data_IF_168728148634
#
_entry.id   IF_168728148634
#
_cell.length_a   1.000
_cell.length_b   1.000
_cell.length_c   1.000
_cell.angle_alpha   90.00
_cell.angle_beta   90.00
_cell.angle_gamma   90.00
#
_symmetry.space_group_name_H-M   'P 1'
#
loop_
_entity.id
_entity.type
_entity.pdbx_description
1 polymer ?
#
# COMPACT_ATOMS: atom_id res chain seq x y z
N UNK A 1 38.57 8.38 -101.92
CA UNK A 1 36.91 8.01 -101.17
C UNK A 1 37.56 6.73 -101.01
N UNK A 2 37.19 6.71 -99.76
CA UNK A 2 36.38 7.42 -98.37
C UNK A 2 35.90 6.86 -97.28
N UNK A 3 36.61 6.28 -96.39
CA UNK A 3 36.11 5.72 -94.90
C UNK A 3 35.53 4.24 -94.96
N UNK A 4 35.98 3.31 -94.18
CA UNK A 4 36.25 2.80 -93.03
C UNK A 4 34.54 2.73 -92.55
N UNK A 5 34.40 1.66 -91.51
CA UNK A 5 35.09 0.21 -91.20
C UNK A 5 34.11 -0.58 -90.28
N UNK A 6 33.70 -1.58 -90.45
CA UNK A 6 33.75 -3.05 -89.14
C UNK A 6 32.45 -3.25 -88.63
N UNK A 7 32.13 -3.88 -87.75
CA UNK A 7 31.83 -5.36 -88.18
C UNK A 7 30.90 -5.83 -86.59
N UNK A 8 30.85 -7.23 -86.24
CA UNK A 8 30.65 -8.10 -85.28
C UNK A 8 29.26 -8.67 -84.81
N UNK A 9 28.83 -9.59 -84.57
CA UNK A 9 27.86 -10.50 -83.94
C UNK A 9 27.36 -9.91 -82.43
N UNK A 10 26.33 -10.07 -82.59
CA UNK A 10 25.54 -10.48 -80.57
C UNK A 10 25.13 -11.59 -80.97
N UNK A 11 24.64 -11.91 -79.80
CA UNK A 11 23.75 -13.43 -79.32
C UNK A 11 22.36 -12.86 -78.70
N UNK A 12 21.60 -13.91 -78.42
CA UNK A 12 20.06 -13.92 -77.70
C UNK A 12 20.55 -13.18 -76.53
N UNK A 13 18.91 -13.06 -76.06
CA UNK A 13 18.41 -12.83 -74.91
C UNK A 13 17.07 -13.22 -74.70
N UNK A 14 16.93 -14.58 -73.86
CA UNK A 14 15.50 -14.72 -72.67
C UNK A 14 15.61 -13.84 -72.23
N UNK A 15 14.30 -13.25 -71.91
CA UNK A 15 13.25 -12.95 -71.33
C UNK A 15 12.20 -13.67 -70.35
N UNK A 16 12.57 -14.26 -69.46
CA UNK A 16 11.76 -15.26 -68.51
C UNK A 16 10.63 -14.15 -67.98
N UNK A 17 9.22 -14.86 -68.04
CA UNK A 17 8.27 -14.65 -66.75
C UNK A 17 8.70 -14.02 -65.73
N UNK A 18 8.81 -12.40 -64.98
CA UNK A 18 8.63 -11.29 -64.11
C UNK A 18 7.50 -10.71 -63.85
N UNK A 19 5.98 -11.59 -63.80
CA UNK A 19 5.08 -10.44 -63.55
C UNK A 19 4.29 -11.42 -62.38
N UNK A 20 4.08 -12.51 -62.56
CA UNK A 20 2.66 -13.26 -61.77
C UNK A 20 3.10 -14.10 -60.70
N UNK A 21 4.48 -13.58 -60.16
CA UNK A 21 4.90 -14.19 -58.41
C UNK A 21 5.28 -13.36 -57.25
N UNK A 22 4.42 -11.84 -57.42
CA UNK A 22 4.10 -11.35 -56.23
C UNK A 22 3.03 -10.64 -56.07
N UNK A 23 2.01 -11.48 -55.51
CA UNK A 23 0.54 -11.57 -55.50
C UNK A 23 -0.14 -12.96 -54.29
N UNK A 24 0.71 -13.11 -54.20
CA UNK A 24 0.05 -14.55 -53.27
C UNK A 24 1.37 -14.87 -52.23
N UNK A 25 1.85 -13.94 -51.26
CA UNK A 25 2.18 -14.11 -50.17
C UNK A 25 2.40 -13.03 -49.83
N UNK A 26 1.03 -12.65 -49.11
CA UNK A 26 0.86 -11.34 -47.87
C UNK A 26 -0.54 -11.89 -47.66
N UNK A 27 -0.60 -12.68 -47.00
CA UNK A 27 -1.90 -13.87 -45.86
C UNK A 27 -1.20 -12.90 -44.56
N UNK A 28 -1.60 -11.49 -44.63
CA UNK A 28 -1.59 -10.95 -43.04
C UNK A 28 -2.79 -12.23 -42.37
N UNK A 29 -1.94 -12.70 -41.47
CA UNK A 29 -2.40 -13.39 -40.00
C UNK A 29 -2.99 -12.43 -39.58
N UNK A 30 -3.81 -11.77 -39.32
CA UNK A 30 -5.33 -11.05 -38.64
C UNK A 30 -5.02 -12.67 -37.50
N UNK A 31 -4.13 -12.46 -37.10
CA UNK A 31 -4.67 -12.89 -35.31
C UNK A 31 -5.95 -12.07 -34.86
N UNK A 32 -6.90 -13.16 -34.28
CA UNK A 32 -8.06 -11.93 -33.48
C UNK A 32 -7.11 -11.76 -32.66
N UNK A 33 -6.99 -10.56 -32.72
CA UNK A 33 -6.46 -9.91 -30.72
C UNK A 33 -8.01 -10.79 -30.06
N UNK A 34 -7.87 -11.85 -28.98
CA UNK A 34 -8.91 -11.41 -27.84
C UNK A 34 -8.48 -10.43 -27.26
N UNK A 35 -10.13 -9.39 -27.75
CA UNK A 35 -10.10 -8.12 -26.16
C UNK A 35 -10.55 -9.44 -25.33
N UNK A 36 -8.64 -9.24 -24.94
CA UNK A 36 -9.48 -9.60 -23.42
C UNK A 36 -10.32 -8.40 -23.06
N UNK A 37 -11.53 -9.22 -22.59
CA UNK A 37 -12.86 -8.35 -22.07
C UNK A 37 -12.04 -8.19 -20.68
N UNK A 38 -11.70 -6.87 -20.21
CA UNK A 38 -11.11 -6.01 -19.08
C UNK A 38 -12.27 -6.11 -18.39
N UNK A 39 -11.97 -7.30 -17.05
CA UNK A 39 -12.78 -7.47 -16.12
C UNK A 39 -13.45 -6.24 -15.01
N UNK A 40 -13.99 -5.30 -15.05
CA UNK A 40 -13.65 -4.79 -14.07
C UNK A 40 -14.01 -5.12 -13.10
N UNK A 41 -12.75 -4.15 -12.04
CA UNK A 41 -12.46 -4.76 -10.71
C UNK A 41 -14.23 -4.82 -10.21
N UNK A 42 -14.39 -5.99 -9.09
CA UNK A 42 -15.32 -5.97 -8.59
C UNK A 42 -16.02 -5.02 -7.66
N UNK A 43 -17.21 -5.37 -7.34
CA UNK A 43 -17.33 -4.06 -5.92
C UNK A 43 -16.85 -4.72 -4.97
N UNK A 44 -16.85 -5.93 -4.46
CA UNK A 44 -16.15 -6.85 -3.58
C UNK A 44 -15.58 -8.17 -3.62
N UNK A 45 -14.99 -8.51 -2.78
CA UNK A 45 -14.21 -9.54 -3.02
C UNK A 45 -14.64 -10.56 -2.41
N UNK A 46 -14.99 -11.82 -2.78
CA UNK A 46 -15.96 -12.90 -1.91
C UNK A 46 -14.45 -13.43 -1.31
N UNK A 47 -14.46 -14.28 -0.20
CA UNK A 47 -13.52 -14.52 1.16
C UNK A 47 -13.19 -15.56 0.88
N UNK A 48 -13.09 -16.73 -1.13
CA UNK A 48 -12.67 -17.33 -1.37
C UNK A 48 -11.62 -16.36 -2.37
N UNK A 49 -11.74 -15.36 -2.93
CA UNK A 49 -11.22 -14.88 -3.88
C UNK A 49 -10.15 -13.68 -2.93
N UNK A 50 -10.42 -13.31 -1.69
CA UNK A 50 -9.91 -12.30 -1.12
C UNK A 50 -8.35 -13.63 -0.60
N UNK A 51 -8.97 -14.74 0.06
CA UNK A 51 -8.08 -15.78 0.53
C UNK A 51 -7.18 -16.16 -0.24
N UNK A 52 -7.67 -16.46 -1.63
CA UNK A 52 -6.64 -17.11 -2.81
C UNK A 52 -5.57 -15.74 -3.12
N UNK A 53 -6.33 -14.35 -3.31
CA UNK A 53 -5.34 -13.53 -3.45
C UNK A 53 -4.26 -13.08 -2.33
N UNK A 54 -4.40 -13.53 -1.00
CA UNK A 54 -3.45 -13.14 -0.30
C UNK A 54 -2.83 -14.56 -0.16
N UNK A 55 -2.89 -15.58 -0.51
CA UNK A 55 -2.12 -17.00 -0.63
C UNK A 55 -1.28 -16.84 -1.75
N UNK A 56 -1.80 -16.45 -2.72
CA UNK A 56 -0.67 -16.53 -4.07
C UNK A 56 -0.06 -15.25 -4.45
N UNK A 57 -0.82 -14.45 -4.24
CA UNK A 57 0.23 -13.06 -4.69
C UNK A 57 1.52 -12.80 -3.06
N UNK A 58 1.77 -13.03 -2.22
CA UNK A 58 2.15 -13.31 -0.76
C UNK A 58 3.38 -13.82 -1.21
N UNK A 59 4.48 -13.49 -0.74
CA UNK A 59 5.89 -13.96 -0.49
C UNK A 59 6.27 -14.88 0.71
N UNK A 60 7.22 -15.88 1.10
CA UNK A 60 7.47 -15.88 2.30
C UNK A 60 7.99 -14.76 2.97
N UNK A 61 7.90 -15.17 4.44
CA UNK A 61 7.83 -13.69 5.36
C UNK A 61 9.65 -13.75 5.38
N UNK A 62 9.75 -12.10 5.32
CA UNK A 62 11.19 -11.77 5.64
C UNK A 62 11.52 -11.17 7.30
N UNK A 63 12.87 -10.84 7.30
CA UNK A 63 12.97 -10.45 8.73
C UNK A 63 13.00 -8.84 8.81
N UNK A 64 12.24 -8.59 10.14
CA UNK A 64 12.11 -7.04 10.52
C UNK A 64 12.60 -7.32 12.72
N UNK A 65 13.72 -6.44 12.74
CA UNK A 65 14.29 -6.13 13.74
C UNK A 65 13.14 -6.17 15.06
N UNK A 66 12.25 -5.35 14.75
CA UNK A 66 11.21 -5.40 16.03
C UNK A 66 9.64 -5.39 15.12
N UNK A 67 9.00 -5.45 16.48
CA UNK A 67 8.01 -5.40 16.73
C UNK A 67 7.53 -4.00 16.21
N UNK A 68 6.72 -3.76 15.23
CA UNK A 68 6.24 -2.66 14.78
C UNK A 68 4.94 -2.58 14.63
N UNK A 69 3.58 -2.74 15.33
CA UNK A 69 2.42 -2.26 15.19
C UNK A 69 1.97 -1.11 15.02
N UNK A 70 2.42 -0.17 15.27
CA UNK A 70 2.06 1.13 14.86
C UNK A 70 2.83 2.25 14.37
N UNK A 71 2.20 3.23 13.97
CA UNK A 71 3.53 3.98 12.96
C UNK A 71 4.75 4.71 14.13
N UNK A 72 6.04 5.09 13.38
CA UNK A 72 6.44 6.87 14.19
C UNK A 72 6.07 7.85 13.19
N UNK A 73 5.54 8.10 12.22
CA UNK A 73 5.03 9.10 11.99
C UNK A 73 4.39 9.94 11.92
N UNK A 74 4.79 11.07 12.86
CA UNK A 74 3.77 11.88 13.49
C UNK A 74 2.87 13.23 12.04
N UNK A 75 3.74 13.04 11.12
CA UNK A 75 3.38 14.24 9.89
C UNK A 75 2.47 14.10 8.89
N UNK A 76 2.14 12.31 9.29
CA UNK A 76 1.75 12.01 8.35
C UNK A 76 0.49 12.13 7.63
N UNK A 77 -0.29 12.47 8.08
CA UNK A 77 -1.95 13.31 8.15
C UNK A 77 -2.03 14.83 6.76
N UNK A 78 -0.38 15.42 7.24
CA UNK A 78 0.15 16.64 6.27
C UNK A 78 -0.38 16.57 4.79
N UNK A 79 -0.31 15.44 4.14
CA UNK A 79 -0.41 15.42 2.48
C UNK A 79 -1.69 15.20 2.02
N UNK A 80 -2.54 15.09 3.54
CA UNK A 80 -4.11 14.34 2.95
C UNK A 80 -4.42 15.39 2.29
N UNK A 81 -4.57 16.51 2.17
CA UNK A 81 -5.54 18.09 1.48
C UNK A 81 -4.74 17.78 -0.09
N UNK A 82 -3.32 17.83 0.27
CA UNK A 82 -2.97 17.86 -1.63
C UNK A 82 -3.20 16.52 -2.13
N UNK A 83 -3.19 15.32 -1.47
CA UNK A 83 -3.47 13.98 -2.00
C UNK A 83 -4.79 14.05 -2.47
N UNK A 84 -6.00 14.58 -1.67
CA UNK A 84 -7.25 14.57 -2.10
C UNK A 84 -7.42 15.33 -3.51
N UNK A 85 -6.65 16.45 -3.87
CA UNK A 85 -6.64 17.40 -4.85
C UNK A 85 -5.93 16.83 -5.77
N UNK A 86 -4.93 15.88 -5.98
CA UNK A 86 -4.29 15.62 -6.90
C UNK A 86 -4.65 14.60 -7.32
N UNK A 87 -4.96 13.37 -6.34
CA UNK A 87 -5.42 11.67 -6.62
C UNK A 87 -6.60 11.45 -7.65
N UNK A 88 -6.43 10.77 -8.65
CA UNK A 88 -7.98 10.48 -8.87
C UNK A 88 -8.81 9.55 -8.53
N UNK A 89 -10.28 10.08 -8.31
CA UNK A 89 -10.98 8.83 -7.89
C UNK A 89 -10.80 7.17 -8.41
N UNK A 90 -10.60 6.22 -7.88
CA UNK A 90 -11.23 5.12 -8.22
C UNK A 90 -10.26 4.47 -8.95
N UNK A 91 -9.51 4.49 -8.57
CA UNK A 91 -8.08 3.48 -8.65
C UNK A 91 -7.86 2.58 -7.74
N UNK A 92 -6.68 2.11 -7.39
CA UNK A 92 -6.12 1.30 -6.20
C UNK A 92 -5.03 2.10 -5.48
N UNK A 93 -5.27 1.46 -4.03
CA UNK A 93 -4.00 2.14 -3.36
C UNK A 93 -2.92 1.25 -2.88
N UNK A 94 -2.15 1.08 -2.55
CA UNK A 94 -0.54 0.41 -2.58
C UNK A 94 0.07 0.97 -1.20
N UNK A 95 0.42 0.45 0.08
CA UNK A 95 0.70 0.94 0.41
C UNK A 95 1.70 -0.30 1.96
N UNK A 96 2.60 -0.10 2.77
CA UNK A 96 3.52 -0.52 4.07
C UNK A 96 2.98 -0.03 5.34
N UNK A 97 3.35 -0.75 6.13
CA UNK A 97 3.12 -0.86 7.52
C UNK A 97 1.78 -1.04 7.80
N UNK A 98 1.25 -1.03 9.30
CA UNK A 98 -0.50 -1.51 9.51
C UNK A 98 -1.33 -0.12 9.46
N UNK A 99 -1.76 0.51 10.41
CA UNK A 99 -2.91 1.25 10.74
C UNK A 99 -3.03 2.31 9.68
N UNK A 100 -1.57 3.35 9.32
CA UNK A 100 -1.50 4.47 9.38
C UNK A 100 -2.45 4.49 7.95
N UNK A 101 -2.10 2.99 7.02
CA UNK A 101 -2.84 2.88 5.95
C UNK A 101 -4.33 3.18 5.81
N UNK A 102 -4.82 2.83 7.01
CA UNK A 102 -6.20 3.24 7.01
C UNK A 102 -6.88 4.76 6.93
N UNK A 103 -5.87 5.48 7.57
CA UNK A 103 -6.02 6.55 7.21
C UNK A 103 -6.09 7.76 6.18
N UNK A 104 -5.02 7.14 4.57
CA UNK A 104 -4.66 7.50 3.65
C UNK A 104 -6.11 6.89 2.42
N UNK A 105 -6.31 5.50 2.98
CA UNK A 105 -7.57 4.74 2.45
C UNK A 105 -8.93 5.63 2.33
N UNK A 106 -9.41 5.85 3.79
CA UNK A 106 -10.37 7.02 4.28
C UNK A 106 -10.17 7.81 3.42
N UNK A 107 -9.39 8.55 3.61
CA UNK A 107 -8.90 10.01 2.50
C UNK A 107 -9.48 9.87 1.06
N UNK A 108 -8.62 8.67 0.74
CA UNK A 108 -8.74 8.85 -1.16
C UNK A 108 -9.96 7.61 -1.62
N UNK A 109 -10.59 7.06 -0.67
CA UNK A 109 -11.76 5.74 -1.16
C UNK A 109 -11.70 5.02 -2.12
N UNK A 110 -9.98 4.23 -2.30
CA UNK A 110 -10.03 3.52 -3.69
C UNK A 110 -11.25 2.28 -3.72
N UNK A 111 -10.72 1.52 -5.32
CA UNK A 111 -11.47 0.62 -5.71
C UNK A 111 -10.89 -0.19 -4.77
N UNK A 112 -9.92 -0.52 -4.78
CA UNK A 112 -8.77 -1.95 -3.75
C UNK A 112 -8.02 -1.44 -3.33
N UNK A 113 -7.56 -1.82 -1.83
CA UNK A 113 -6.01 -1.07 -1.20
C UNK A 113 -5.34 -2.66 -0.82
N UNK A 114 -4.07 -2.74 -0.97
CA UNK A 114 -3.09 -3.63 -1.10
C UNK A 114 -2.20 -3.01 -0.10
N UNK A 115 -1.75 -3.69 1.16
CA UNK A 115 -1.39 -3.32 2.30
C UNK A 115 -0.01 -4.23 2.49
N UNK A 116 1.14 -4.15 2.01
CA UNK A 116 2.13 -5.09 1.37
C UNK A 116 3.44 -4.55 2.27
N UNK A 117 3.86 -5.96 3.43
CA UNK A 117 4.76 -5.88 4.15
C UNK A 117 5.29 -6.74 3.74
N UNK A 118 6.87 -6.59 4.17
CA UNK A 118 7.78 -7.95 4.30
C UNK A 118 7.28 -8.95 5.32
N UNK A 119 6.75 -8.33 6.39
CA UNK A 119 6.52 -8.78 7.65
C UNK A 119 5.42 -9.47 7.84
N UNK A 120 5.49 -11.23 7.56
CA UNK A 120 4.25 -11.67 7.41
C UNK A 120 2.91 -11.74 9.17
N UNK A 121 3.70 -11.09 10.21
CA UNK A 121 3.32 -10.42 11.06
C UNK A 121 2.06 -9.07 10.98
N UNK A 122 3.04 -8.10 9.62
CA UNK A 122 2.10 -7.16 9.73
C UNK A 122 0.25 -7.87 8.82
N UNK A 123 1.01 -8.71 7.92
CA UNK A 123 -0.36 -9.57 6.96
C UNK A 123 -1.35 -9.83 8.25
N UNK A 124 -1.16 -10.70 9.43
CA UNK A 124 -1.96 -11.17 10.01
C UNK A 124 -2.36 -10.22 11.13
N UNK A 125 -1.57 -8.82 11.38
CA UNK A 125 -2.21 -7.95 12.18
C UNK A 125 -3.25 -7.10 11.65
N UNK A 126 -3.35 -6.82 10.16
CA UNK A 126 -4.16 -6.39 9.27
C UNK A 126 -5.15 -7.47 8.93
N UNK A 127 -5.44 -8.86 9.21
CA UNK A 127 -6.67 -9.56 9.41
C UNK A 127 -6.98 -9.15 10.74
N UNK A 128 -6.43 -9.27 11.27
CA UNK A 128 -6.94 -8.91 13.20
C UNK A 128 -7.95 -7.52 12.90
N UNK A 129 -7.22 -6.49 12.90
CA UNK A 129 -7.80 -5.17 12.38
C UNK A 129 -9.01 -5.68 11.85
N UNK A 130 -9.17 -6.20 10.78
CA UNK A 130 -10.37 -7.02 9.16
C UNK A 130 -11.50 -7.48 10.41
N UNK A 131 -11.70 -8.27 11.23
CA UNK A 131 -12.13 -8.90 12.66
C UNK A 131 -12.51 -7.61 13.39
N UNK A 132 -11.61 -6.72 13.93
CA UNK A 132 -12.07 -5.86 14.71
C UNK A 132 -13.31 -5.23 14.00
N UNK A 133 -12.64 -4.73 13.11
CA UNK A 133 -14.16 -3.78 11.87
C UNK A 133 -14.79 -4.44 12.08
N UNK A 134 -14.96 -5.64 11.52
CA UNK A 134 -16.16 -6.49 11.29
C UNK A 134 -17.25 -6.64 12.49
N UNK A 135 -16.71 -6.86 13.65
CA UNK A 135 -17.43 -6.79 14.90
C UNK A 135 -17.80 -5.94 15.65
N UNK A 136 -17.28 -4.47 15.24
CA UNK A 136 -17.36 -3.40 15.87
C UNK A 136 -18.82 -2.57 15.31
N UNK A 137 -19.75 -1.93 15.94
CA UNK A 137 -20.88 -1.52 15.28
C UNK A 137 -20.57 0.28 15.00
N UNK A 138 -19.55 0.96 15.94
CA UNK A 138 -18.91 2.21 15.47
C UNK A 138 -17.46 2.33 15.95
N UNK A 139 -17.26 3.65 16.01
CA UNK A 139 -15.35 3.91 15.77
C UNK A 139 -15.22 3.74 17.85
N UNK A 140 -16.02 3.70 18.08
CA UNK A 140 -16.22 3.71 19.89
C UNK A 140 -16.28 2.51 20.42
N UNK A 141 -16.94 1.80 20.01
CA UNK A 141 -16.97 -0.06 19.68
C UNK A 141 -15.39 -0.78 19.39
N UNK A 142 -14.99 -0.04 18.78
CA UNK A 142 -13.82 -0.69 18.17
C UNK A 142 -12.68 -0.36 18.86
N UNK A 143 -12.64 0.97 19.16
CA UNK A 143 -11.16 1.24 20.09
C UNK A 143 -11.49 0.42 21.31
N UNK A 144 -12.83 0.26 21.73
CA UNK A 144 -13.13 -0.88 23.37
C UNK A 144 -12.02 -1.95 23.04
N UNK A 145 -12.55 -2.40 21.95
CA UNK A 145 -12.14 -3.80 21.27
C UNK A 145 -11.06 -3.96 21.05
N UNK A 146 -10.04 -3.51 20.02
CA UNK A 146 -8.37 -2.86 20.23
C UNK A 146 -7.58 -2.86 21.32
N UNK A 147 -8.00 -2.34 22.60
CA UNK A 147 -7.49 -2.29 23.76
C UNK A 147 -8.20 -2.96 24.48
N UNK A 148 -9.10 -3.36 24.74
CA UNK A 148 -10.08 -4.49 25.69
C UNK A 148 -10.15 -3.54 27.40
N UNK A 149 -11.03 -2.29 26.59
CA UNK A 149 -11.18 -1.64 27.95
C UNK A 149 -12.54 -0.87 27.85
N UNK A 150 -13.49 -1.03 28.86
CA UNK A 150 -14.82 -0.52 28.72
C UNK A 150 -14.23 0.75 28.97
N UNK A 151 -15.48 1.22 28.33
CA UNK A 151 -15.92 2.96 27.65
C UNK A 151 -16.72 3.17 28.71
N UNK A 152 -17.41 4.33 29.20
CA UNK A 152 -18.47 4.54 29.64
C UNK A 152 -19.26 4.96 28.73
N UNK A 153 -20.49 4.37 29.13
CA UNK A 153 -21.95 4.39 28.43
C UNK A 153 -22.46 6.02 27.42
N UNK A 154 -21.97 6.86 28.21
CA UNK A 154 -21.81 7.95 27.68
C UNK A 154 -21.20 8.09 26.42
N UNK A 155 -20.27 7.86 26.79
CA UNK A 155 -19.32 7.91 25.39
C UNK A 155 -20.11 7.17 23.67
N UNK A 156 -21.02 7.63 22.66
CA UNK A 156 -21.29 7.12 21.87
C UNK A 156 -20.22 7.77 20.51
N UNK A 157 -20.50 7.16 19.51
CA UNK A 157 -19.70 7.64 17.76
C UNK A 157 -19.37 8.82 17.61
N UNK A 158 -20.15 9.77 18.53
CA UNK A 158 -20.24 11.34 18.78
C UNK A 158 -19.21 12.25 19.24
N UNK A 159 -18.65 11.01 20.01
CA UNK A 159 -17.86 11.60 21.31
C UNK A 159 -16.62 12.02 20.54
N UNK A 160 -15.37 13.23 20.92
CA UNK A 160 -14.54 13.82 20.28
C UNK A 160 -13.55 12.72 20.29
N UNK A 161 -12.20 12.36 19.50
CA UNK A 161 -11.45 11.72 19.39
C UNK A 161 -10.38 11.64 20.60
N UNK A 162 -10.08 12.72 21.18
CA UNK A 162 -9.45 13.34 22.46
C UNK A 162 -10.57 12.93 23.87
N UNK A 163 -11.69 12.64 23.63
CA UNK A 163 -12.29 12.24 25.31
C UNK A 163 -12.42 10.64 25.10
N UNK A 164 -12.38 10.09 23.99
CA UNK A 164 -12.24 8.60 23.62
C UNK A 164 -11.22 8.16 24.16
N UNK A 165 -9.75 8.81 23.74
CA UNK A 165 -8.39 8.32 24.39
C UNK A 165 -8.21 8.68 25.59
N UNK A 166 -9.21 9.78 26.01
CA UNK A 166 -8.57 10.26 27.60
C UNK A 166 -9.37 8.84 28.30
N UNK A 167 -10.43 9.05 28.30
CA UNK A 167 -11.08 7.74 28.71
C UNK A 167 -10.68 6.41 28.94
N UNK A 168 -9.97 5.76 27.43
CA UNK A 168 -9.19 4.47 27.01
C UNK A 168 -7.76 4.27 28.14
N UNK A 169 -7.54 5.48 27.65
CA UNK A 169 -5.85 6.18 28.48
C UNK A 169 -6.14 5.82 30.65
N UNK A 170 -7.39 6.03 30.68
CA UNK A 170 -7.67 6.26 32.42
C UNK A 170 -8.46 4.80 32.97
N UNK A 171 -8.99 4.13 31.62
CA UNK A 171 -9.42 2.81 31.78
C UNK A 171 -8.50 1.67 32.04
N UNK A 172 -8.43 0.45 33.18
CA UNK A 172 -7.57 -0.61 32.99
C UNK A 172 -7.98 -1.63 32.07
N UNK A 173 -7.31 -2.22 31.19
CA UNK A 173 -7.35 -3.26 30.01
C UNK A 173 -8.74 -4.76 31.27
N UNK A 174 -9.51 -5.03 30.42
CA UNK A 174 -10.49 -6.16 31.41
C UNK A 174 -10.32 -7.32 30.42
N UNK A 175 -9.28 -8.20 31.38
CA UNK A 175 -8.81 -9.66 30.75
C UNK A 175 -10.05 -10.18 30.58
N UNK A 176 -10.89 -10.62 31.34
CA UNK A 176 -12.17 -11.54 30.51
C UNK A 176 -12.64 -11.03 28.77
N UNK A 177 -13.04 -9.50 29.37
CA UNK A 177 -12.94 -8.63 28.22
C UNK A 177 -12.29 -9.00 26.67
N UNK A 178 -10.99 -8.88 27.13
CA UNK A 178 -9.61 -9.46 26.41
C UNK A 178 -9.73 -10.51 25.86
N UNK A 179 -10.04 -11.94 26.43
CA UNK A 179 -10.31 -13.20 26.16
C UNK A 179 -11.37 -13.42 25.26
N UNK A 180 -12.68 -12.83 25.65
CA UNK A 180 -13.69 -13.37 24.71
C UNK A 180 -13.53 -12.25 23.65
N UNK A 181 -12.78 -10.87 23.44
CA UNK A 181 -12.48 -10.37 21.98
C UNK A 181 -11.59 -10.90 21.28
N UNK A 182 -10.43 -11.65 22.13
CA UNK A 182 -9.62 -12.44 20.86
C UNK A 182 -10.10 -13.94 20.33
N UNK A 183 -11.03 -14.41 20.81
CA UNK A 183 -11.89 -15.74 21.02
C UNK A 183 -12.82 -15.01 19.43
N UNK A 184 -13.53 -13.67 19.35
CA UNK A 184 -14.18 -13.57 18.82
C UNK A 184 -13.40 -13.11 17.14
N UNK A 185 -12.54 -12.24 17.46
CA UNK A 185 -11.47 -12.34 16.55
C UNK A 185 -11.32 -13.48 15.51
N UNK A 186 -10.71 -14.05 16.73
CA UNK A 186 -10.37 -15.66 15.85
C UNK A 186 -11.42 -16.37 15.51
N UNK A 187 -12.73 -16.58 15.72
CA UNK A 187 -13.78 -17.08 15.18
C UNK A 187 -14.13 -16.52 14.13
N UNK A 188 -14.21 -14.86 13.82
CA UNK A 188 -14.57 -14.06 12.60
C UNK A 188 -13.57 -14.50 11.35
N UNK A 189 -12.26 -14.38 11.81
CA UNK A 189 -11.18 -15.12 10.92
C UNK A 189 -11.44 -16.76 10.34
N UNK A 190 -11.90 -17.11 11.24
CA UNK A 190 -11.60 -19.27 10.70
C UNK A 190 -12.88 -19.54 10.86
N UNK A 191 -14.29 -19.27 11.51
CA UNK A 191 -15.39 -19.85 11.80
C UNK A 191 -16.09 -19.57 10.38
N UNK A 192 -16.30 -17.77 10.67
CA UNK A 192 -17.12 -17.07 9.82
C UNK A 192 -16.41 -17.19 8.40
N UNK A 193 -15.24 -16.67 8.03
CA UNK A 193 -14.55 -16.43 6.46
C UNK A 193 -13.95 -17.95 6.33
N UNK A 194 -14.12 -18.76 7.08
CA UNK A 194 -13.02 -20.04 6.48
C UNK A 194 -11.64 -20.02 6.26
N UNK A 195 -10.70 -19.03 6.75
CA UNK A 195 -9.25 -18.47 6.39
C UNK A 195 -8.29 -19.43 7.04
N UNK A 196 -7.74 -19.98 5.83
CA UNK A 196 -6.85 -21.27 6.88
C UNK A 196 -5.97 -20.45 7.16
N UNK A 197 -5.69 -20.49 8.59
CA UNK A 197 -4.51 -19.98 9.60
C UNK A 197 -3.81 -20.87 10.31
N UNK A 198 -2.73 -21.11 10.15
CA UNK A 198 -1.94 -21.97 11.24
C UNK A 198 -2.03 -22.02 12.40
N UNK A 199 -1.57 -23.00 13.10
CA UNK A 199 -1.42 -22.62 14.52
C UNK A 199 -0.15 -21.51 14.69
N UNK A 200 1.00 -21.12 13.94
CA UNK A 200 1.63 -19.94 14.16
C UNK A 200 1.53 -18.80 13.82
N UNK A 201 0.04 -18.99 12.42
CA UNK A 201 -0.60 -17.25 12.21
C UNK A 201 -1.14 -17.11 13.39
N UNK A 202 -1.92 -17.70 14.15
CA UNK A 202 -2.91 -18.31 15.34
C UNK A 202 -2.08 -17.43 16.78
N UNK A 203 -1.25 -18.25 16.81
CA UNK A 203 -0.24 -17.80 18.09
C UNK A 203 0.49 -16.17 17.89
N UNK A 204 0.66 -15.67 16.39
CA UNK A 204 1.32 -14.28 15.96
C UNK A 204 0.18 -13.41 16.12
N UNK A 205 -0.95 -13.56 15.67
CA UNK A 205 -2.30 -12.57 15.90
C UNK A 205 -2.45 -12.59 17.45
N UNK A 206 -2.50 -13.52 18.19
CA UNK A 206 -2.69 -13.66 19.91
C UNK A 206 -1.74 -12.68 20.43
N UNK A 207 -0.14 -12.38 20.31
CA UNK A 207 0.55 -11.44 20.72
C UNK A 207 0.90 -10.25 19.96
N UNK A 208 -0.36 -9.86 18.52
CA UNK A 208 -0.11 -8.83 18.33
C UNK A 208 -1.63 -8.41 19.33
N UNK A 209 -2.38 -8.91 19.44
CA UNK A 209 -3.41 -8.07 20.03
C UNK A 209 -3.39 -8.10 21.01
N UNK A 210 -2.36 -9.15 22.19
CA UNK A 210 -2.45 -8.67 23.49
C UNK A 210 -1.51 -8.01 23.72
N UNK A 211 -0.81 -7.44 22.85
CA UNK A 211 0.33 -5.99 22.66
C UNK A 211 -0.58 -4.74 22.87
N UNK A 212 -1.57 -4.78 22.26
CA UNK A 212 -2.68 -3.72 22.01
C UNK A 212 -3.49 -4.00 23.32
N UNK A 213 -3.73 -4.68 24.07
CA UNK A 213 -4.71 -4.78 25.15
C UNK A 213 -3.30 -4.57 26.16
N UNK A 214 -2.35 -4.94 26.28
CA UNK A 214 -1.19 -4.79 27.19
C UNK A 214 -0.93 -3.08 27.73
N UNK A 215 -0.67 -2.86 26.59
CA UNK A 215 0.33 -1.26 26.36
C UNK A 215 -0.91 -0.11 26.06
N UNK A 216 -2.41 -0.59 25.90
CA UNK A 216 -3.59 0.52 25.64
C UNK A 216 -3.41 1.14 24.20
N UNK A 217 -3.83 2.73 24.32
CA UNK A 217 -3.45 3.56 23.53
C UNK A 217 -2.15 3.99 23.40
N UNK A 218 -1.61 4.11 24.52
CA UNK A 218 0.23 4.05 24.81
C UNK A 218 1.17 2.88 24.15
N UNK A 219 0.49 2.50 23.20
CA UNK A 219 1.55 1.72 22.16
C UNK A 219 1.90 2.44 21.43
N UNK A 220 3.19 2.25 21.38
CA UNK A 220 4.73 2.95 20.37
C UNK A 220 5.31 1.46 18.91
N UNK A 221 5.62 2.50 18.01
CA UNK A 221 6.72 1.49 17.18
C UNK A 221 7.73 0.30 17.93
N UNK A 222 7.69 0.58 19.24
CA UNK A 222 8.93 -0.41 19.36
C UNK A 222 8.58 -0.49 20.40
N UNK A 223 7.77 -1.69 20.72
CA UNK A 223 7.16 -2.38 21.81
C UNK A 223 7.48 -4.07 21.90
N UNK A 224 7.36 -4.14 23.23
CA UNK A 224 7.32 -3.90 24.61
C UNK A 224 9.22 -3.14 24.76
N UNK A 225 9.73 -2.84 23.43
CA UNK A 225 11.12 -1.96 23.98
C UNK A 225 11.50 -0.72 23.60
N UNK A 226 11.08 0.05 24.81
CA UNK A 226 11.31 1.60 24.60
C UNK A 226 12.74 2.26 24.73
N UNK A 227 12.68 2.26 23.65
CA UNK A 227 14.18 3.51 24.02
C UNK A 227 14.05 4.71 24.50
N UNK A 228 14.74 4.71 25.67
CA UNK A 228 14.63 5.77 26.94
C UNK A 228 14.68 7.08 25.99
N UNK A 229 15.88 7.31 25.28
CA UNK A 229 16.37 8.57 24.56
C UNK A 229 15.75 8.81 23.06
N UNK A 230 14.93 7.96 22.87
CA UNK A 230 13.86 8.30 21.48
C UNK A 230 12.77 7.58 21.81
N UNK A 231 11.37 8.72 22.52
CA UNK A 231 10.07 8.83 22.59
C UNK A 231 9.46 9.14 21.09
N UNK A 232 8.81 7.49 20.60
CA UNK A 232 8.09 7.53 19.48
C UNK A 232 6.71 7.71 19.49
N UNK A 233 6.11 8.84 19.11
CA UNK A 233 4.41 8.28 19.26
C UNK A 233 3.78 7.53 19.63
N UNK A 234 2.57 7.40 20.34
CA UNK A 234 1.93 6.83 20.78
C UNK A 234 0.61 6.46 19.88
N UNK A 235 0.35 5.45 19.83
CA UNK A 235 -1.05 5.14 18.89
C UNK A 235 -2.40 6.21 19.10
N UNK A 236 -2.32 6.50 20.29
CA UNK A 236 -3.24 7.81 20.50
C UNK A 236 -3.01 9.20 20.52
N UNK A 237 -1.73 9.26 19.98
CA UNK A 237 -0.71 10.84 20.08
C UNK A 237 -0.93 10.89 18.00
N UNK A 238 -0.98 9.81 17.31
CA UNK A 238 -0.86 9.36 16.08
C UNK A 238 -2.32 9.35 14.98
N UNK A 239 -3.34 9.55 16.28
CA UNK A 239 -4.86 9.28 15.63
C UNK A 239 -5.19 10.65 16.15
N UNK A 240 -4.51 11.50 16.75
CA UNK A 240 -4.91 12.76 17.33
C UNK A 240 -4.24 13.87 16.38
N UNK A 241 -3.29 13.35 15.78
CA UNK A 241 -2.27 14.45 14.92
C UNK A 241 -3.52 14.96 14.02
N UNK A 242 -2.84 16.37 13.15
CA UNK A 242 -3.75 17.17 12.20
C UNK A 242 -2.56 16.92 11.43
N UNK A 243 -3.39 17.78 10.38
CA UNK A 243 -2.32 18.52 8.80
C UNK A 243 -2.01 19.91 9.80
N UNK A 244 -1.33 20.82 8.41
CA UNK A 244 -0.59 22.30 8.81
C UNK A 244 -1.80 23.00 8.69
N UNK A 245 -3.05 22.91 8.73
CA UNK A 245 -5.19 23.72 8.80
C UNK A 245 -5.36 23.73 10.20
N UNK A 246 -4.79 22.47 10.74
CA UNK A 246 -5.33 21.86 12.25
C UNK A 246 -6.37 20.84 12.07
N UNK A 247 -6.78 20.41 10.78
CA UNK A 247 -7.46 19.45 10.74
C UNK A 247 -7.11 17.91 10.85
N UNK A 248 -7.98 17.00 11.54
CA UNK A 248 -7.94 15.61 12.01
C UNK A 248 -8.37 14.83 10.73
N UNK A 249 -7.51 14.04 10.09
CA UNK A 249 -8.16 12.77 9.15
C UNK A 249 -7.56 11.57 9.73
N UNK A 250 -7.67 11.31 10.75
CA UNK A 250 -7.21 9.72 10.86
C UNK A 250 -8.59 8.98 10.77
N UNK A 251 -8.41 8.23 10.60
CA UNK A 251 -9.98 6.66 9.94
C UNK A 251 -10.43 7.01 11.48
N UNK A 252 -9.82 7.26 12.53
CA UNK A 252 -10.38 7.36 13.86
C UNK A 252 -11.66 8.92 14.04
N UNK A 253 -10.84 9.81 13.49
CA UNK A 253 -11.36 11.55 13.51
C UNK A 253 -12.79 11.27 13.58
N UNK A 254 -13.53 10.69 13.14
CA UNK A 254 -14.99 10.47 12.99
C UNK A 254 -15.77 9.22 12.25
N UNK A 255 -16.83 9.03 12.90
CA UNK A 255 -17.79 7.55 12.40
C UNK A 255 -17.97 7.59 10.78
N UNK A 256 -17.57 8.79 9.94
CA UNK A 256 -17.62 8.53 8.75
C UNK A 256 -16.13 7.86 8.33
N UNK A 257 -15.35 8.37 8.72
CA UNK A 257 -13.70 8.20 8.09
C UNK A 257 -13.75 6.22 8.64
N UNK A 258 -14.45 6.01 9.77
CA UNK A 258 -14.52 4.51 10.46
C UNK A 258 -15.18 3.69 9.95
N UNK A 259 -16.46 4.15 9.35
CA UNK A 259 -17.47 3.42 8.22
C UNK A 259 -17.17 3.31 6.91
N UNK A 260 -16.13 4.55 6.55
CA UNK A 260 -15.14 3.73 5.32
C UNK A 260 -14.44 2.76 5.29
N UNK A 261 -13.45 2.63 6.39
CA UNK A 261 -12.86 1.43 6.71
C UNK A 261 -13.49 0.63 6.95
N UNK A 262 -14.72 0.53 7.78
CA UNK A 262 -15.08 -0.84 8.45
C UNK A 262 -16.57 -1.16 6.67
N UNK A 263 -16.58 -0.13 6.04
CA UNK A 263 -17.34 -0.79 4.52
C UNK A 263 -16.16 -2.06 3.72
N UNK A 264 -15.19 -0.94 3.69
CA UNK A 264 -14.04 -1.50 2.59
C UNK A 264 -12.99 -3.24 3.65
N UNK A 265 -13.36 -3.05 4.47
CA UNK A 265 -12.58 -4.69 5.49
C UNK A 265 -13.76 -5.46 4.94
N UNK A 266 -15.43 -5.35 5.37
CA UNK A 266 -16.60 -6.14 5.12
C UNK A 266 -16.60 -6.56 3.44
N UNK A 267 -16.13 -5.54 2.90
CA UNK A 267 -16.05 -6.08 1.24
C UNK A 267 -15.17 -6.89 0.96
N UNK A 268 -13.90 -6.90 1.54
CA UNK A 268 -12.85 -7.47 1.71
C UNK A 268 -12.07 -7.14 0.85
N UNK A 269 -12.05 -5.44 0.45
CA UNK A 269 -11.33 -4.59 -0.21
C UNK A 269 -10.05 -3.45 0.21
N UNK A 270 -9.57 -4.41 0.99
CA UNK A 270 -8.37 -3.98 1.98
C UNK A 270 -7.63 -5.33 2.31
N UNK A 271 -6.73 -5.81 1.17
CA UNK A 271 -6.00 -7.05 1.35
C UNK A 271 -4.68 -7.27 1.46
N UNK A 272 -4.43 -7.51 2.58
CA UNK A 272 -3.20 -7.79 3.31
C UNK A 272 -1.34 -8.60 2.76
N UNK A 273 -0.98 -8.09 2.17
CA UNK A 273 -0.12 -9.22 1.50
C UNK A 273 1.44 -9.13 2.11
N UNK A 274 2.10 -10.41 2.27
CA UNK A 274 3.68 -10.50 2.98
C UNK A 274 4.45 -10.59 1.33
N UNK A 275 5.06 -9.19 1.06
CA UNK A 275 5.69 -9.05 -0.11
C UNK A 275 7.39 -7.76 0.40
N UNK A 276 8.40 -8.19 -0.24
CA UNK A 276 9.54 -7.60 -0.41
C UNK A 276 9.15 -6.55 -1.86
N UNK A 277 9.10 -5.33 -1.87
CA UNK A 277 9.23 -4.25 -2.10
C UNK A 277 10.24 -4.30 -3.59
N UNK A 278 11.38 -4.83 -3.33
CA UNK A 278 12.47 -5.56 -4.20
C UNK A 278 12.30 -6.93 -4.62
N UNK A 279 11.34 -8.00 -4.17
CA UNK A 279 11.03 -9.03 -4.04
C UNK A 279 10.46 -9.16 -5.77
N UNK A 280 10.43 -10.34 -6.42
CA UNK A 280 10.10 -10.96 -7.55
C UNK A 280 8.87 -11.63 -7.80
N UNK A 281 7.85 -11.37 -6.84
CA UNK A 281 6.18 -11.78 -6.85
C UNK A 281 5.44 -10.70 -6.75
N UNK A 282 5.46 -10.17 -5.24
CA UNK A 282 4.30 -9.56 -4.27
C UNK A 282 3.35 -8.36 -5.28
N UNK A 283 4.39 -7.15 -5.49
CA UNK A 283 3.87 -6.29 -6.27
C UNK A 283 4.00 -6.74 -7.70
N UNK A 284 4.58 -7.91 -8.49
CA UNK A 284 4.33 -8.03 -9.99
C UNK A 284 3.36 -8.63 -9.88
N UNK A 285 2.87 -9.63 -9.28
CA UNK A 285 0.95 -10.09 -9.49
C UNK A 285 -0.02 -9.08 -8.84
N UNK A 286 0.70 -8.39 -7.83
CA UNK A 286 -0.65 -7.06 -7.91
C UNK A 286 -0.79 -6.52 -9.58
N UNK A 287 0.71 -6.28 -9.90
CA UNK A 287 0.51 -5.24 -11.44
C UNK A 287 -0.22 -6.26 -12.30
N UNK A 288 0.34 -7.66 -12.57
CA UNK A 288 -0.57 -8.10 -13.44
C UNK A 288 -2.27 -8.45 -13.47
N UNK A 289 -2.85 -8.04 -11.81
CA UNK A 289 -4.12 -8.18 -11.77
C UNK A 289 -5.08 -6.86 -11.99
N UNK A 290 -4.02 -5.80 -11.59
CA UNK A 290 -4.71 -4.09 -11.86
C UNK A 290 -4.70 -4.59 -13.52
N UNK A 291 -3.85 -5.02 -14.13
CA UNK A 291 -3.65 -4.41 -15.61
C UNK A 291 -4.45 -5.54 -16.23
N UNK A 292 -4.96 -7.01 -15.65
CA UNK A 292 -6.35 -7.64 -16.20
C UNK A 292 -7.89 -6.61 -16.03
N UNK A 293 -7.51 -6.26 -14.20
CA UNK A 293 -9.02 -5.46 -14.43
C UNK A 293 -8.70 -4.11 -14.77
N UNK A 294 -8.44 -3.38 -15.79
CA UNK A 294 -8.03 -2.22 -16.32
C UNK A 294 -7.73 -0.94 -15.41
N UNK A 295 -7.26 -1.03 -14.23
CA UNK A 295 -7.39 0.02 -13.33
C UNK A 295 -5.84 0.69 -13.04
N UNK A 296 -5.80 1.11 -12.35
CA UNK A 296 -4.51 2.00 -11.98
C UNK A 296 -4.13 2.21 -10.95
N UNK A 297 -2.79 2.10 -10.24
CA UNK A 297 -2.70 2.71 -8.86
C UNK A 297 -2.53 4.10 -8.76
N UNK A 298 -3.07 4.91 -7.90
CA UNK A 298 -3.57 6.10 -7.50
C UNK A 298 -2.69 6.42 -6.39
N UNK A 299 -2.05 5.70 -5.49
CA UNK A 299 -0.73 6.32 -4.47
C UNK A 299 -0.36 4.92 -4.22
N UNK A 300 0.98 5.18 -3.86
CA UNK A 300 1.84 4.15 -3.03
C UNK A 300 2.48 4.76 -1.68
N UNK A 301 2.33 3.80 -0.72
CA UNK A 301 2.50 4.54 0.68
C UNK A 301 3.86 3.88 0.62
N UNK A 302 5.09 4.13 0.63
CA UNK A 302 5.96 3.72 0.76
C UNK A 302 6.65 3.79 2.17
N UNK A 303 5.97 4.40 2.81
CA UNK A 303 7.16 5.32 4.17
C UNK A 303 8.50 5.43 3.87
N UNK A 304 9.51 4.79 5.04
CA UNK A 304 11.07 5.24 4.46
C UNK A 304 11.10 3.76 4.10
N UNK A 305 10.85 2.65 3.32
CA UNK A 305 11.24 1.34 3.23
C UNK A 305 12.41 1.66 2.08
N UNK A 306 12.29 2.80 1.22
CA UNK A 306 13.24 3.54 0.03
C UNK A 306 14.19 3.47 0.60
N UNK A 307 14.86 4.10 1.63
CA UNK A 307 15.68 4.46 2.92
C UNK A 307 16.87 3.02 2.44
N UNK A 308 16.13 1.86 3.23
CA UNK A 308 16.90 0.76 3.49
C UNK A 308 17.55 -0.14 2.20
N UNK A 309 16.31 -0.11 0.86
CA UNK A 309 16.90 -0.26 -0.42
C UNK A 309 17.50 0.41 -1.28
N UNK A 310 17.45 1.70 -0.41
CA UNK A 310 19.28 2.52 -1.37
C UNK A 310 20.51 1.97 -0.26
N UNK A 311 20.46 1.60 0.62
CA UNK A 311 21.62 0.71 0.91
C UNK A 311 21.77 -0.64 0.60
N UNK A 312 21.34 -1.11 -0.49
CA UNK A 312 21.71 -2.16 -1.52
C UNK A 312 21.52 -1.97 -3.09
N UNK A 313 21.53 -2.49 -3.71
CA UNK A 313 21.49 -1.98 -5.16
C UNK A 313 19.67 -2.62 -4.97
N UNK A 314 18.98 -2.91 -4.25
CA UNK A 314 17.57 -3.49 -4.69
C UNK A 314 16.40 -2.79 -4.64
N UNK A 315 17.28 -1.33 -4.82
CA UNK A 315 15.93 0.21 -4.83
C UNK A 315 15.93 0.23 -6.51
N UNK A 316 17.09 -0.21 -7.53
CA UNK A 316 16.76 -0.29 -9.07
C UNK A 316 15.76 -1.65 -8.99
N UNK A 317 15.75 -2.74 -8.41
CA UNK A 317 14.75 -3.99 -8.55
C UNK A 317 13.08 -3.30 -8.35
N UNK A 318 12.65 -2.47 -6.84
CA UNK A 318 11.85 -1.79 -6.97
C UNK A 318 11.48 -0.99 -7.44
N UNK A 319 12.15 0.10 -8.38
CA UNK A 319 12.00 1.11 -9.60
C UNK A 319 11.61 0.32 -10.87
N UNK A 320 12.13 -0.78 -11.28
CA UNK A 320 11.60 -1.74 -12.13
C UNK A 320 9.93 -2.24 -11.31
N UNK A 321 9.64 -3.10 -10.77
CA UNK A 321 8.47 -3.45 -10.50
C UNK A 321 7.78 -2.63 -10.10
N UNK A 322 8.31 -0.94 -10.02
CA UNK A 322 7.08 0.05 -10.47
C UNK A 322 6.67 0.36 -11.49
N UNK A 323 7.93 0.15 -12.35
CA UNK A 323 7.41 0.62 -13.98
C UNK A 323 6.38 0.04 -14.48
N UNK A 324 6.18 -1.78 -13.60
CA UNK A 324 5.14 -2.50 -14.02
C UNK A 324 4.21 -2.83 -13.58
N UNK A 325 3.99 -1.15 -12.88
CA UNK A 325 2.25 -1.45 -12.26
C UNK A 325 1.41 -0.34 -13.10
N UNK A 326 -0.05 -0.53 -13.33
CA UNK A 326 -0.10 0.10 -14.29
C UNK A 326 -0.53 1.64 -13.40
N UNK A 327 -0.03 2.64 -13.74
CA UNK A 327 -0.73 4.32 -13.67
C UNK A 327 -0.25 5.09 -14.55
N UNK A 328 -1.39 6.52 -13.70
CA UNK A 328 -1.37 7.74 -14.99
C UNK A 328 -0.43 8.48 -14.03
N UNK A 329 -0.60 9.60 -14.85
CA UNK A 329 0.34 10.91 -14.81
C UNK A 329 -0.30 11.76 -13.17
N UNK A 330 -1.13 11.23 -12.29
CA UNK A 330 -1.47 11.15 -10.88
C UNK A 330 -0.89 10.15 -10.00
N UNK A 331 -0.61 9.16 -10.45
CA UNK A 331 -0.52 8.41 -9.56
C UNK A 331 0.89 8.80 -8.86
N UNK A 332 0.54 8.86 -7.50
CA UNK A 332 1.47 9.48 -6.77
C UNK A 332 2.20 8.39 -5.35
N UNK A 333 3.39 8.33 -5.26
CA UNK A 333 4.47 8.30 -4.01
C UNK A 333 4.07 9.27 -3.25
N UNK A 334 3.81 8.16 -1.59
CA UNK A 334 3.50 8.79 -0.66
C UNK A 334 4.97 8.18 0.56
N UNK A 335 5.72 9.24 0.89
CA UNK A 335 6.85 8.87 1.68
C UNK A 335 7.35 9.41 2.46
N UNK A 336 7.78 8.62 3.54
CA UNK A 336 8.58 8.77 5.34
C UNK A 336 9.78 9.63 4.86
N UNK A 337 10.37 10.47 5.48
CA UNK A 337 11.35 10.78 5.51
C UNK A 337 12.07 11.46 7.06
N UNK A 338 12.91 10.21 7.62
CA UNK A 338 13.34 10.93 9.17
C UNK A 338 14.24 12.29 8.86
N UNK A 339 15.02 13.03 10.03
CA UNK A 339 16.05 14.17 10.10
C UNK A 339 17.01 13.53 10.83
N UNK A 340 17.07 12.49 10.90
CA UNK A 340 18.43 12.00 11.42
C UNK A 340 19.31 11.20 10.52
N UNK A 341 19.06 11.04 9.00
CA UNK A 341 19.68 11.04 7.77
C UNK A 341 20.01 12.14 7.45
N UNK A 342 20.26 13.03 7.62
CA UNK A 342 21.41 14.30 7.01
C UNK A 342 20.97 15.24 6.15
N UNK A 343 19.69 15.29 5.69
CA UNK A 343 18.85 15.72 4.98
C UNK A 343 18.10 16.89 5.73
N UNK A 344 18.09 18.03 6.29
CA UNK A 344 16.81 19.16 7.09
C UNK A 344 15.75 19.42 5.69
N UNK A 345 14.62 19.04 6.32
CA UNK A 345 13.49 19.88 5.56
C UNK A 345 13.73 21.18 6.18
N UNK A 346 13.54 22.33 5.51
CA UNK A 346 13.06 23.80 6.15
C UNK A 346 11.61 23.84 6.54
N UNK A 347 11.23 24.64 7.21
CA UNK A 347 9.90 24.67 8.04
C UNK A 347 9.08 23.28 8.54
N UNK A 348 9.71 22.58 8.57
CA UNK A 348 9.26 21.29 9.69
C UNK A 348 8.28 22.11 10.77
N UNK A 349 7.11 21.36 11.28
CA UNK A 349 6.65 21.68 12.56
C UNK A 349 7.83 21.22 13.38
N UNK A 350 7.85 22.69 14.21
CA UNK A 350 8.54 22.29 15.37
C UNK A 350 8.72 21.23 16.01
N UNK A 351 9.85 20.89 16.45
CA UNK A 351 9.52 19.16 16.74
C UNK A 351 9.55 17.77 16.25
N UNK A 352 8.90 17.85 15.05
CA UNK A 352 8.52 16.62 14.24
C UNK A 352 10.15 16.09 13.29
N UNK A 353 9.63 14.85 13.93
CA UNK A 353 11.07 13.59 13.71
C UNK A 353 10.66 13.23 11.94
N UNK A 354 9.69 13.14 11.38
CA UNK A 354 9.58 13.09 9.93
C UNK A 354 8.77 14.28 9.20
N UNK A 355 9.00 14.18 7.97
CA UNK A 355 7.77 14.95 6.71
C UNK A 355 7.82 13.66 5.74
N UNK A 356 6.46 13.57 5.83
CA UNK A 356 5.57 13.04 4.53
C UNK A 356 5.81 13.59 3.14
N UNK A 357 6.02 13.39 2.18
CA UNK A 357 5.96 13.56 0.68
C UNK A 357 5.74 13.30 0.10
N UNK A 358 5.14 13.84 -1.24
CA UNK A 358 4.49 13.63 -2.33
C UNK A 358 5.32 13.58 -3.59
N UNK A 359 5.61 12.50 -4.53
CA UNK A 359 6.10 12.49 -5.76
C UNK A 359 5.01 11.71 -7.18
N UNK A 360 5.24 12.43 -8.40
CA UNK A 360 4.60 11.59 -9.35
C UNK A 360 5.17 10.39 -9.41
N UNK A 361 4.69 9.20 -9.32
CA UNK A 361 5.48 8.10 -9.83
C UNK A 361 6.33 7.82 -10.91
N UNK A 362 5.67 8.23 -12.27
CA UNK A 362 6.01 8.49 -13.55
C UNK A 362 6.93 9.56 -13.49
N UNK A 363 6.92 10.19 -12.93
CA UNK A 363 8.09 11.27 -12.73
C UNK A 363 9.25 11.47 -12.24
N UNK A 364 9.39 10.20 -10.98
CA UNK A 364 10.18 9.25 -10.27
C UNK A 364 10.90 8.07 -11.45
N UNK A 365 10.47 7.60 -11.88
CA UNK A 365 10.60 6.76 -12.93
C UNK A 365 11.66 7.02 -14.45
N UNK A 366 10.77 8.49 -14.84
CA UNK A 366 11.48 9.37 -15.63
C UNK A 366 12.92 9.81 -15.17
N UNK A 367 13.14 10.00 -14.40
CA UNK A 367 14.09 10.86 -13.78
C UNK A 367 14.81 9.66 -13.63
N UNK A 368 14.71 8.22 -12.81
CA UNK A 368 15.63 7.15 -12.97
C UNK A 368 16.33 6.53 -14.26
N UNK A 369 15.44 6.76 -15.38
CA UNK A 369 15.60 5.85 -16.85
C UNK A 369 16.80 7.50 -17.13
N UNK A 370 16.63 8.27 -16.66
CA UNK A 370 17.36 9.57 -17.53
C UNK A 370 18.90 9.48 -16.87
N UNK A 371 19.03 8.71 -15.74
CA UNK A 371 20.40 8.15 -15.11
C UNK A 371 20.43 9.80 -13.92
N UNK A 372 19.26 10.17 -13.42
CA UNK A 372 19.11 11.38 -12.25
C UNK A 372 18.97 11.18 -10.95
N UNK A 373 18.42 9.72 -10.49
CA UNK A 373 18.78 9.56 -9.25
C UNK A 373 19.74 8.33 -9.05
N UNK A 374 20.38 8.80 -8.15
CA UNK A 374 21.75 8.03 -7.48
C UNK A 374 21.98 7.87 -6.66
N UNK A 375 21.31 8.25 -5.47
CA UNK A 375 20.64 8.25 -4.14
C UNK A 375 19.70 8.55 -3.70
N UNK A 376 19.44 7.77 -2.22
CA UNK A 376 17.89 7.99 -1.77
C UNK A 376 17.76 9.99 -1.40
N UNK A 377 19.04 10.49 -1.21
CA UNK A 377 18.83 12.01 -1.18
C UNK A 377 18.03 12.73 -2.56
N UNK A 378 18.48 12.43 -3.71
CA UNK A 378 17.74 12.64 -5.03
C UNK A 378 15.99 12.36 -5.49
N UNK A 379 16.01 11.40 -4.22
CA UNK A 379 14.07 11.21 -4.36
C UNK A 379 13.64 11.88 -3.87
N UNK A 380 14.31 12.22 -2.41
CA UNK A 380 14.07 13.31 -1.16
C UNK A 380 14.00 14.22 -1.91
N UNK A 381 15.20 14.64 -2.84
CA UNK A 381 15.10 15.74 -2.74
C UNK A 381 14.42 16.77 -4.05
N UNK A 382 13.81 15.61 -4.91
CA UNK A 382 12.82 15.77 -6.07
C UNK A 382 11.41 16.04 -5.12
N UNK A 383 11.04 14.95 -4.31
CA UNK A 383 9.85 15.40 -3.29
C UNK A 383 9.70 16.81 -2.70
N UNK A 384 10.08 17.34 -2.41
CA UNK A 384 10.54 18.49 -2.07
C UNK A 384 10.40 19.88 -2.90
N UNK A 385 10.55 19.60 -3.79
CA UNK A 385 10.10 20.15 -5.29
C UNK A 385 8.79 20.38 -5.62
#
# INVERSE_FOLDING_TARGET
MGRVKVLIRRRKFLFGFSVVALLSLAVIYIAPRSEVATQSLPEKLSDIEFWKIITDFSEPGGFFRSDNFVSNESTFQHVIPDLRKRAKPGGVYLGVGPDQNFTYVAALRPKLAFVIDIRRQNMLEHLMYKALFELSENRTAFLSMLFSRQLPEDLNEHATTERLFEALNTGEPDPELAKHNLKAVLDQLRDHHSFSLSPDDVGNIEHVYTSFVTAGPEIRYSFPNQYGWRRFPSYSELMLETDEEGQNHSYMSSEESFRTIKQLQTENRIVPLVGDFAGEKALSAVGEYLKEHGVTVTAFYTSNVEFYLFQTEDWKKFFHNVADLPQDANSLFIRAYFNNYGFRFPNQASGARSVTLLDTMPGLLQAFEAGRIHSYFDVIKRSSQ
#
